data_IF_513346322395
#
_entry.id   IF_513346322395
#
_cell.length_a   1.000
_cell.length_b   1.000
_cell.length_c   1.000
_cell.angle_alpha   90.00
_cell.angle_beta   90.00
_cell.angle_gamma   90.00
#
_symmetry.space_group_name_H-M   'P 1'
#
loop_
_entity.id
_entity.type
_entity.pdbx_description
1 polymer ?
#
# COMPACT_ATOMS: atom_id res chain seq x y z
N UNK A 1 6.34 -14.09 11.70
CA UNK A 1 6.50 -13.46 11.28
C UNK A 1 4.83 -12.45 11.84
N UNK A 2 5.02 -11.10 12.44
CA UNK A 2 4.34 -10.27 12.05
C UNK A 2 4.81 -8.63 11.71
N UNK A 3 3.85 -7.38 11.33
CA UNK A 3 4.12 -6.32 11.46
C UNK A 3 3.33 -5.12 10.58
N UNK A 4 3.79 -4.08 10.73
CA UNK A 4 3.07 -2.86 9.93
C UNK A 4 4.07 -1.91 9.68
N UNK A 5 3.02 -1.11 8.73
CA UNK A 5 3.75 -0.49 7.78
C UNK A 5 2.74 0.78 7.84
N UNK A 6 3.27 1.97 7.41
CA UNK A 6 2.04 3.48 7.18
C UNK A 6 3.51 4.21 6.56
N UNK A 7 2.14 4.45 5.38
CA UNK A 7 3.10 5.24 4.19
C UNK A 7 1.96 6.60 4.23
N UNK A 8 2.35 7.70 4.32
CA UNK A 8 1.62 8.78 3.68
C UNK A 8 2.44 9.23 2.11
N UNK A 9 1.21 9.05 0.87
CA UNK A 9 1.35 9.60 -0.16
C UNK A 9 1.04 11.03 -0.27
N UNK A 10 1.57 12.19 -1.06
CA UNK A 10 1.01 13.23 -1.67
C UNK A 10 1.26 13.06 -3.19
N UNK A 11 0.02 13.83 -3.97
CA UNK A 11 0.40 13.89 -5.47
C UNK A 11 -0.09 15.24 -6.02
N UNK A 12 0.20 15.78 -6.83
CA UNK A 12 0.02 17.34 -7.13
C UNK A 12 -0.11 16.67 -8.82
N UNK A 13 -1.23 17.93 -9.54
CA UNK A 13 -1.79 17.46 -10.45
C UNK A 13 -2.24 19.22 -10.87
N UNK A 14 -2.60 19.65 -12.10
CA UNK A 14 -3.19 20.41 -13.00
C UNK A 14 -4.67 20.30 -13.01
N UNK A 15 -5.29 18.93 -12.95
CA UNK A 15 -6.73 18.63 -13.42
C UNK A 15 -7.14 18.06 -12.34
N UNK A 16 -6.62 17.17 -11.54
CA UNK A 16 -7.00 15.90 -10.53
C UNK A 16 -7.11 16.35 -9.32
N UNK A 17 -7.94 15.82 -8.26
CA UNK A 17 -7.80 16.26 -6.39
C UNK A 17 -8.28 17.42 -6.09
N UNK A 18 -7.79 18.02 -4.96
CA UNK A 18 -9.00 19.00 -4.27
C UNK A 18 -7.76 20.43 -4.44
N UNK A 19 -8.06 21.84 -4.29
CA UNK A 19 -7.84 22.77 -4.81
C UNK A 19 -6.14 22.84 -3.63
N UNK A 20 -5.21 22.91 -4.65
CA UNK A 20 -4.18 23.68 -3.73
C UNK A 20 -4.31 25.28 -2.51
N UNK A 21 -3.96 24.85 -2.05
CA UNK A 21 -3.73 26.13 -0.94
C UNK A 21 -3.07 27.55 -1.90
N UNK A 22 -2.07 26.72 -2.40
CA UNK A 22 -0.92 27.75 -2.91
C UNK A 22 -0.37 26.88 -4.54
N UNK A 23 -0.40 27.15 -5.39
CA UNK A 23 -0.50 27.03 -6.65
C UNK A 23 1.14 26.57 -7.04
N UNK A 24 1.38 25.29 -7.64
CA UNK A 24 3.31 24.89 -7.25
C UNK A 24 3.81 25.30 -9.08
N UNK A 25 4.58 25.84 -9.28
CA UNK A 25 4.94 25.79 -10.47
C UNK A 25 5.99 23.96 -11.05
N UNK A 26 5.48 23.67 -12.34
CA UNK A 26 5.89 22.74 -12.61
C UNK A 26 7.35 23.02 -13.14
N UNK A 27 7.95 21.84 -12.47
CA UNK A 27 9.71 21.94 -12.60
C UNK A 27 9.52 21.45 -14.08
N UNK A 28 10.69 22.46 -15.14
CA UNK A 28 10.65 22.55 -16.33
C UNK A 28 9.54 22.93 -17.29
N UNK A 29 8.58 23.36 -17.07
CA UNK A 29 7.55 24.12 -18.15
C UNK A 29 7.03 25.22 -17.18
N UNK A 30 7.47 26.66 -18.20
CA UNK A 30 7.30 28.29 -17.30
C UNK A 30 6.03 28.17 -17.60
N UNK A 31 5.47 29.17 -16.47
CA UNK A 31 3.74 29.46 -16.41
C UNK A 31 3.01 28.26 -16.40
N UNK A 32 3.22 27.26 -15.89
CA UNK A 32 2.37 25.86 -16.24
C UNK A 32 2.60 25.69 -14.11
N UNK A 33 1.70 25.55 -13.83
CA UNK A 33 1.31 25.39 -12.07
C UNK A 33 0.40 24.17 -12.45
N UNK A 34 0.66 22.98 -11.20
CA UNK A 34 -0.10 22.31 -10.45
C UNK A 34 -1.17 23.23 -9.44
N UNK A 35 -2.11 23.18 -9.53
CA UNK A 35 -3.19 23.72 -8.90
C UNK A 35 -4.29 22.88 -8.03
N UNK A 36 -4.16 21.50 -8.04
CA UNK A 36 -4.86 20.39 -7.31
C UNK A 36 -3.93 19.71 -6.86
N UNK A 37 -4.11 18.55 -5.45
CA UNK A 37 -3.24 17.83 -5.20
C UNK A 37 -4.33 17.02 -3.93
N UNK A 38 -3.57 15.32 -4.01
CA UNK A 38 -4.45 14.71 -2.73
C UNK A 38 -3.71 13.93 -1.91
N UNK A 39 -3.83 13.30 -0.82
CA UNK A 39 -3.04 13.22 0.19
C UNK A 39 -3.97 12.12 0.18
N UNK A 40 -2.83 10.79 0.95
CA UNK A 40 -3.50 9.37 1.23
C UNK A 40 -2.48 8.89 2.01
N UNK A 41 -2.96 8.68 3.12
CA UNK A 41 -2.50 7.57 4.22
C UNK A 41 -3.11 6.31 3.69
N UNK A 42 -1.93 5.35 3.84
CA UNK A 42 -2.01 3.93 3.89
C UNK A 42 -1.32 3.46 5.16
N UNK A 43 -1.90 2.02 5.42
CA UNK A 43 -1.37 1.49 6.63
C UNK A 43 -1.71 0.31 6.18
N UNK A 44 -0.59 -0.71 6.11
CA UNK A 44 -0.92 -2.77 5.90
C UNK A 44 -0.55 -2.81 7.90
N UNK A 45 -1.34 -3.94 7.95
CA UNK A 45 -0.69 -5.17 9.20
C UNK A 45 -0.50 -6.26 8.22
N UNK A 46 -0.03 -7.23 8.52
CA UNK A 46 0.67 -8.49 8.14
C UNK A 46 1.01 -9.18 9.22
N UNK A 47 0.61 -10.75 8.86
CA UNK A 47 1.17 -11.52 9.71
C UNK A 47 1.22 -12.81 8.84
N UNK A 48 2.01 -13.31 9.37
CA UNK A 48 2.47 -14.35 8.29
C UNK A 48 3.38 -15.61 9.51
N UNK A 49 2.56 -17.02 9.45
CA UNK A 49 3.26 -18.32 9.93
C UNK A 49 3.49 -19.02 8.56
N UNK A 50 5.02 -19.84 9.12
CA UNK A 50 5.55 -20.84 8.35
C UNK A 50 5.35 -22.25 9.62
N UNK A 51 5.01 -23.22 8.74
CA UNK A 51 5.16 -24.32 9.47
C UNK A 51 5.89 -25.31 8.39
N UNK A 52 6.87 -26.22 9.07
CA UNK A 52 7.11 -27.53 8.68
C UNK A 52 7.36 -28.39 9.21
N UNK A 53 6.69 -29.43 8.46
CA UNK A 53 6.52 -31.16 9.65
C UNK A 53 6.75 -31.96 8.14
N UNK A 54 8.48 -32.54 8.33
CA UNK A 54 8.72 -33.80 8.12
C UNK A 54 8.79 -33.32 6.03
N UNK A 55 8.10 -33.42 5.07
CA UNK A 55 8.01 -33.41 4.06
C UNK A 55 7.12 -32.18 3.66
N UNK A 56 6.13 -32.29 4.34
CA UNK A 56 5.04 -31.02 4.34
C UNK A 56 5.33 -29.67 4.39
N UNK A 57 5.31 -28.17 3.94
CA UNK A 57 5.83 -27.05 4.49
C UNK A 57 3.97 -26.51 4.08
N UNK A 58 3.70 -25.70 4.97
CA UNK A 58 2.53 -24.73 5.28
C UNK A 58 3.19 -23.35 5.71
N UNK A 59 2.99 -22.41 4.92
CA UNK A 59 2.66 -21.34 5.23
C UNK A 59 1.44 -20.36 4.87
N UNK A 60 1.25 -19.98 5.98
CA UNK A 60 -0.19 -19.18 6.15
C UNK A 60 0.06 -17.51 6.20
N UNK A 61 -0.82 -16.55 6.05
CA UNK A 61 -0.78 -15.62 6.38
C UNK A 61 -1.90 -14.12 5.98
N UNK A 62 -1.87 -13.30 6.60
CA UNK A 62 -3.01 -12.66 6.18
C UNK A 62 -2.33 -10.80 6.12
N UNK A 63 -3.26 -9.66 4.86
CA UNK A 63 -2.39 -8.56 5.25
C UNK A 63 -3.87 -7.88 5.23
N UNK A 64 -3.80 -6.66 6.16
CA UNK A 64 -4.79 -5.45 6.05
C UNK A 64 -4.66 -4.77 5.95
N UNK A 65 -4.96 -3.67 4.34
CA UNK A 65 -4.45 -2.66 4.10
C UNK A 65 -6.19 -1.47 4.60
N UNK A 66 -5.55 -0.47 5.66
CA UNK A 66 -6.46 0.75 5.75
C UNK A 66 -5.88 1.37 4.82
N UNK A 67 -6.69 2.34 3.73
CA UNK A 67 -6.23 3.11 3.20
C UNK A 67 -7.68 4.36 3.29
N UNK A 68 -7.05 5.88 3.55
CA UNK A 68 -7.92 7.03 3.60
C UNK A 68 -8.92 7.19 2.42
N UNK A 69 -8.34 6.45 1.42
CA UNK A 69 -9.10 6.82 0.19
C UNK A 69 -10.29 5.62 -0.20
N UNK A 70 -9.92 4.72 -0.12
CA UNK A 70 -10.52 3.28 -0.36
C UNK A 70 -10.69 2.65 0.51
N UNK A 71 -10.56 2.91 1.82
CA UNK A 71 -11.39 2.07 2.47
C UNK A 71 -10.74 0.84 3.55
N UNK A 72 -10.89 0.00 3.64
CA UNK A 72 -10.26 -1.19 4.54
C UNK A 72 -10.01 -2.44 3.54
N UNK A 73 -9.21 -3.09 3.53
CA UNK A 73 -8.68 -4.40 2.30
C UNK A 73 -8.30 -5.25 3.03
N UNK A 74 -8.33 -6.47 2.80
CA UNK A 74 -8.29 -8.11 3.93
C UNK A 74 -8.07 -9.18 2.78
N UNK A 75 -6.58 -9.09 2.97
CA UNK A 75 -6.29 -10.58 1.75
C UNK A 75 -5.45 -11.40 2.62
N UNK A 76 -6.20 -12.49 2.47
CA UNK A 76 -5.91 -13.87 3.77
C UNK A 76 -5.34 -14.23 2.60
N UNK A 77 -3.91 -15.59 3.11
CA UNK A 77 -3.73 -16.33 1.97
C UNK A 77 -2.80 -17.67 2.85
N UNK A 78 -2.78 -18.73 2.06
CA UNK A 78 -2.42 -19.78 2.38
C UNK A 78 -1.63 -20.74 1.35
N UNK A 79 -0.39 -21.50 1.45
CA UNK A 79 0.24 -21.77 0.80
C UNK A 79 0.66 -23.55 1.33
N UNK A 80 0.66 -24.62 0.38
CA UNK A 80 0.95 -25.90 1.21
C UNK A 80 1.83 -26.53 -0.34
N UNK A 81 3.00 -26.88 0.28
CA UNK A 81 4.15 -27.60 0.13
C UNK A 81 4.86 -28.89 0.29
N UNK A 82 4.41 -30.12 -0.65
CA UNK A 82 5.49 -31.51 -0.33
C UNK A 82 6.43 -31.94 -1.10
N UNK A 83 7.55 -31.88 -0.25
CA UNK A 83 8.93 -32.71 -0.81
C UNK A 83 8.87 -34.02 -1.42
N UNK A 84 9.13 -34.47 -2.78
CA UNK A 84 8.87 -35.89 -3.23
C UNK A 84 10.22 -36.48 -3.20
N UNK A 85 11.32 -36.00 -3.12
CA UNK A 85 12.63 -36.65 -2.41
C UNK A 85 12.69 -37.05 -1.05
#
# INVERSE_FOLDING_TARGET
SFGAEWRRESIVSNRLGDALALPKEVPGAFGQFYTKGKDRDNINFYAEHLKRWNRLTLVGGALVNVNSQFGTDWFPGLDASYALG
#
